data_IF_030823643991
#
_entry.id   IF_030823643991
#
_cell.length_a   1.000
_cell.length_b   1.000
_cell.length_c   1.000
_cell.angle_alpha   90.00
_cell.angle_beta   90.00
_cell.angle_gamma   90.00
#
_symmetry.space_group_name_H-M   'P 1'
#
loop_
_entity.id
_entity.type
_entity.pdbx_description
1 polymer ?
#
# COMPACT_ATOMS: atom_id res chain seq x y z
N UNK A 1 1.71 9.24 -12.79
CA UNK A 1 0.74 8.85 -11.62
C UNK A 1 1.84 8.76 -9.99
N UNK A 2 1.32 9.97 -9.64
CA UNK A 2 1.77 9.68 -7.41
C UNK A 2 0.80 8.77 -7.31
N UNK A 3 1.70 7.64 -6.26
CA UNK A 3 0.95 6.70 -5.65
C UNK A 3 0.68 6.46 -4.35
N UNK A 4 0.46 7.05 -2.87
CA UNK A 4 0.31 6.52 -1.70
C UNK A 4 0.32 5.63 -1.10
N UNK A 5 0.90 5.02 -0.05
CA UNK A 5 -0.01 3.81 0.74
C UNK A 5 0.26 3.96 2.00
N UNK A 6 -0.25 3.66 2.70
CA UNK A 6 -0.51 3.28 4.35
C UNK A 6 -1.00 2.18 5.02
N UNK A 7 -0.35 1.26 5.63
CA UNK A 7 -0.48 0.42 6.40
C UNK A 7 -1.53 1.03 8.10
N UNK A 8 -2.83 1.23 7.92
CA UNK A 8 -2.99 2.42 9.32
C UNK A 8 -3.65 1.11 10.38
N UNK A 9 -2.77 0.15 10.43
CA UNK A 9 -3.19 -0.72 11.43
C UNK A 9 -4.41 -1.18 11.86
N UNK A 10 -5.58 -1.30 11.83
CA UNK A 10 -7.03 -1.31 12.12
C UNK A 10 -7.44 -0.29 12.94
N UNK A 11 -7.61 0.73 12.29
CA UNK A 11 -8.14 1.82 12.90
C UNK A 11 -9.61 1.58 12.68
N UNK A 12 -10.27 0.82 13.97
CA UNK A 12 -11.54 0.46 13.89
C UNK A 12 -12.16 0.48 15.32
N UNK A 13 -10.99 0.67 15.91
CA UNK A 13 -11.43 0.43 17.72
C UNK A 13 -12.37 1.60 18.16
N UNK A 14 -12.51 2.51 17.48
CA UNK A 14 -12.69 4.12 17.74
C UNK A 14 -13.36 4.26 19.13
N UNK A 15 -14.18 3.19 19.99
CA UNK A 15 -14.16 3.47 21.33
C UNK A 15 -13.14 3.82 22.03
N UNK A 16 -11.33 3.71 21.59
CA UNK A 16 -10.58 3.95 22.45
C UNK A 16 -9.52 5.32 22.36
N UNK A 17 -8.77 5.59 23.37
CA UNK A 17 -8.27 7.07 23.06
C UNK A 17 -7.23 6.58 22.07
N UNK A 18 -6.62 5.75 22.12
CA UNK A 18 -5.19 5.37 20.96
C UNK A 18 -6.50 5.11 19.63
N UNK A 19 -7.02 4.64 19.13
CA UNK A 19 -7.95 4.87 18.06
C UNK A 19 -8.53 5.79 17.17
N UNK A 20 -8.64 7.00 18.12
CA UNK A 20 -9.06 8.36 17.88
C UNK A 20 -7.92 9.19 17.95
N UNK A 21 -6.84 8.81 18.15
CA UNK A 21 -5.56 9.79 17.79
C UNK A 21 -4.83 9.24 16.59
N UNK A 22 -4.79 8.02 15.89
CA UNK A 22 -4.84 7.08 14.98
C UNK A 22 -5.30 7.70 13.80
N UNK A 23 -6.90 7.30 13.88
CA UNK A 23 -7.75 8.02 13.32
C UNK A 23 -7.49 9.70 12.65
N UNK A 24 -7.30 10.75 13.73
CA UNK A 24 -6.80 12.07 13.34
C UNK A 24 -6.09 11.93 12.47
N UNK A 25 -4.67 11.16 12.83
CA UNK A 25 -3.34 11.52 12.26
C UNK A 25 -3.93 10.87 10.93
N UNK A 26 -4.65 9.94 10.51
CA UNK A 26 -4.76 9.48 9.31
C UNK A 26 -5.71 10.01 8.09
N UNK A 27 -6.69 10.64 9.17
CA UNK A 27 -7.46 11.53 8.20
C UNK A 27 -6.86 12.67 7.81
N UNK A 28 -5.79 13.60 8.60
CA UNK A 28 -4.95 14.73 8.45
C UNK A 28 -4.13 14.00 6.98
N UNK A 29 -3.47 13.42 7.23
CA UNK A 29 -2.89 12.57 6.26
C UNK A 29 -3.21 12.56 4.98
N UNK A 30 -4.32 11.99 4.91
CA UNK A 30 -5.07 11.60 3.81
C UNK A 30 -5.77 12.95 3.44
N UNK A 31 -5.89 14.12 4.04
CA UNK A 31 -6.28 15.31 3.58
C UNK A 31 -5.15 15.76 2.42
N UNK A 32 -3.63 15.85 3.23
CA UNK A 32 -2.50 16.07 2.87
C UNK A 32 -2.51 15.72 1.68
N UNK A 33 -2.49 14.54 1.50
CA UNK A 33 -2.38 13.34 0.06
C UNK A 33 -3.21 14.02 -0.83
N UNK A 34 -4.36 14.15 -0.72
CA UNK A 34 -5.52 14.33 -1.70
C UNK A 34 -5.51 15.38 -2.48
N UNK A 35 -4.76 16.17 -2.33
CA UNK A 35 -4.17 17.25 -2.81
C UNK A 35 -3.22 17.19 -3.90
N UNK A 36 -2.51 16.01 -3.83
CA UNK A 36 -0.74 16.07 -4.11
C UNK A 36 -0.40 14.32 -5.03
N UNK A 37 -1.46 13.06 -4.74
CA UNK A 37 -1.55 11.68 -4.93
C UNK A 37 -2.61 12.10 -6.10
N UNK A 38 -2.65 10.96 -7.02
CA UNK A 38 -3.83 10.54 -7.66
C UNK A 38 -4.43 9.42 -7.39
N UNK A 39 -3.83 8.51 -6.54
CA UNK A 39 -4.25 7.28 -6.04
C UNK A 39 -3.37 7.02 -4.75
N UNK A 40 -4.44 6.66 -3.64
CA UNK A 40 -4.12 6.59 -2.27
C UNK A 40 -4.79 5.24 -1.65
N UNK A 41 -4.00 4.24 -0.97
CA UNK A 41 -4.18 2.92 -0.64
C UNK A 41 -4.18 2.92 0.81
N UNK A 42 -5.16 2.38 1.32
CA UNK A 42 -4.97 2.31 2.74
C UNK A 42 -5.20 1.01 3.12
N UNK A 43 -4.06 0.14 3.78
CA UNK A 43 -4.49 -0.90 4.43
C UNK A 43 -5.12 -1.15 5.63
N UNK A 44 -5.55 -2.34 5.84
CA UNK A 44 -5.47 -3.19 7.33
C UNK A 44 -6.78 -1.69 7.86
N UNK A 45 -7.84 -1.40 6.80
CA UNK A 45 -8.66 -0.93 7.09
C UNK A 45 -10.00 -2.27 7.54
N UNK A 46 -10.24 -2.08 8.69
CA UNK A 46 -11.06 -3.25 9.02
C UNK A 46 -12.28 -3.31 8.81
N UNK A 47 -13.16 -4.18 9.03
CA UNK A 47 -14.60 -4.71 9.07
C UNK A 47 -15.84 -3.26 8.69
N UNK A 48 -15.10 -2.37 9.14
CA UNK A 48 -15.41 -0.30 9.44
C UNK A 48 -15.16 0.09 8.36
N UNK A 49 -14.98 -0.45 7.31
CA UNK A 49 -14.51 0.30 5.91
C UNK A 49 -15.79 0.91 5.33
N UNK A 50 -16.57 0.62 5.32
CA UNK A 50 -18.03 0.98 4.77
C UNK A 50 -18.61 2.24 5.62
N UNK A 51 -18.14 2.40 6.85
CA UNK A 51 -18.25 3.71 7.61
C UNK A 51 -17.44 5.04 7.45
N UNK A 52 -15.99 4.26 7.25
CA UNK A 52 -14.72 5.33 6.71
C UNK A 52 -15.53 5.23 5.49
N UNK A 53 -15.44 5.19 4.65
CA UNK A 53 -15.50 6.01 3.35
C UNK A 53 -16.54 6.97 3.10
N UNK A 54 -17.77 6.90 4.02
CA UNK A 54 -18.43 7.63 4.60
C UNK A 54 -17.70 9.10 4.85
N UNK A 55 -17.03 8.85 5.75
CA UNK A 55 -16.03 10.17 6.53
C UNK A 55 -15.44 10.68 5.33
N UNK A 56 -14.46 9.64 4.07
CA UNK A 56 -13.77 10.30 3.40
C UNK A 56 -14.54 11.03 2.36
N UNK A 57 -15.83 10.66 1.78
CA UNK A 57 -16.51 11.94 0.65
C UNK A 57 -15.79 13.04 1.01
N UNK A 58 -15.47 13.88 2.17
CA UNK A 58 -14.70 15.14 2.23
C UNK A 58 -13.82 15.39 1.33
N UNK A 59 -12.75 14.61 0.69
CA UNK A 59 -11.31 14.56 0.23
C UNK A 59 -11.69 15.19 -0.98
N UNK A 60 -13.09 14.84 -1.71
CA UNK A 60 -13.03 14.83 -3.02
C UNK A 60 -12.68 14.04 -4.03
N UNK A 61 -12.15 13.46 -3.28
CA UNK A 61 -11.35 12.10 -3.95
C UNK A 61 -12.35 10.99 -4.45
N UNK A 62 -12.93 10.45 -4.97
CA UNK A 62 -13.23 8.85 -5.40
C UNK A 62 -13.20 7.68 -4.31
N UNK A 63 -14.09 6.72 -3.43
CA UNK A 63 -13.38 6.56 -2.57
C UNK A 63 -14.16 4.54 -2.57
N UNK A 64 -13.75 3.79 -2.54
CA UNK A 64 -14.00 1.71 -2.31
C UNK A 64 -13.14 1.74 -1.15
N UNK A 65 -14.19 0.96 -0.67
CA UNK A 65 -13.47 -0.28 0.42
C UNK A 65 -13.53 -1.32 -0.49
N UNK A 66 -12.83 -2.04 -0.39
CA UNK A 66 -12.19 -3.53 -0.90
C UNK A 66 -11.83 -4.66 0.07
N UNK A 67 -13.20 -5.15 0.17
CA UNK A 67 -13.37 -6.26 1.80
C UNK A 67 -12.22 -7.58 1.13
N UNK A 68 -11.33 -8.01 2.03
CA UNK A 68 -10.70 -9.06 1.84
C UNK A 68 -11.12 -10.68 2.74
N UNK A 69 -11.63 -11.65 1.69
CA UNK A 69 -11.92 -12.62 2.43
C UNK A 69 -10.98 -13.09 4.07
N UNK A 70 -12.01 -13.48 5.21
CA UNK A 70 -10.71 -14.20 5.81
C UNK A 70 -11.41 -15.43 5.91
N UNK A 71 -10.37 -16.61 6.36
CA UNK A 71 -10.42 -17.98 6.30
C UNK A 71 -11.88 -18.44 6.69
N UNK A 72 -12.31 -17.55 7.15
CA UNK A 72 -14.08 -18.34 7.68
C UNK A 72 -15.39 -17.58 6.65
N UNK A 73 -14.65 -16.75 5.65
CA UNK A 73 -15.61 -16.26 4.33
C UNK A 73 -16.41 -15.08 4.59
N UNK A 74 -15.37 -14.38 5.99
CA UNK A 74 -16.27 -12.94 6.78
C UNK A 74 -15.26 -11.85 6.12
N UNK A 75 -15.08 -10.75 6.33
CA UNK A 75 -14.29 -9.54 5.88
C UNK A 75 -13.27 -10.03 6.69
N UNK A 76 -12.31 -9.62 6.12
CA UNK A 76 -10.90 -9.79 7.14
C UNK A 76 -10.55 -8.38 7.66
N UNK A 77 -9.62 -8.26 8.59
CA UNK A 77 -8.87 -7.22 9.13
C UNK A 77 -7.76 -6.20 8.05
N UNK A 78 -7.46 -7.35 7.23
CA UNK A 78 -6.84 -6.97 5.76
C UNK A 78 -7.21 -6.72 4.72
N UNK A 79 -8.18 -6.05 4.65
CA UNK A 79 -8.97 -5.38 3.78
C UNK A 79 -8.22 -3.96 3.59
N UNK A 80 -9.03 -2.98 2.14
CA UNK A 80 -8.09 -2.34 1.87
C UNK A 80 -9.12 -1.11 1.62
N UNK A 81 -8.23 0.26 1.67
CA UNK A 81 -9.20 1.51 0.96
C UNK A 81 -8.61 1.93 -0.30
N UNK A 82 -9.28 2.09 -1.23
CA UNK A 82 -8.72 3.30 -2.74
C UNK A 82 -9.51 4.56 -2.15
N UNK A 83 -8.64 5.48 -3.16
CA UNK A 83 -9.18 6.78 -2.74
C UNK A 83 -8.46 7.18 -4.56
N UNK A 84 -9.05 7.47 -4.98
CA UNK A 84 -8.51 8.29 -6.35
C UNK A 84 -9.17 9.20 -7.10
N UNK A 85 -7.84 10.50 -7.52
CA UNK A 85 -8.72 11.65 -8.15
C UNK A 85 -9.06 11.65 -9.36
N UNK A 86 -10.51 12.44 -8.95
CA UNK A 86 -10.73 12.52 -10.43
C UNK A 86 -11.60 11.54 -11.44
N UNK A 87 -10.94 10.09 -10.98
CA UNK A 87 -11.76 8.98 -11.72
C UNK A 87 -12.11 7.98 -10.81
N UNK A 88 -13.06 7.29 -11.25
CA UNK A 88 -13.23 6.08 -10.61
C UNK A 88 -12.58 4.70 -11.15
N UNK A 89 -11.69 3.95 -10.26
CA UNK A 89 -10.95 3.11 -10.66
C UNK A 89 -11.59 1.51 -10.39
N UNK A 90 -10.67 0.88 -10.80
CA UNK A 90 -11.84 -0.73 -10.86
C UNK A 90 -11.21 -1.35 -9.66
N UNK A 91 -11.20 -1.38 -8.25
CA UNK A 91 -10.35 -2.61 -7.57
C UNK A 91 -10.92 -3.51 -6.84
N UNK A 92 -10.39 -4.26 -6.67
CA UNK A 92 -10.97 -5.66 -6.57
C UNK A 92 -10.15 -6.83 -5.61
N UNK A 93 -10.31 -7.62 -4.64
CA UNK A 93 -9.51 -8.38 -3.81
C UNK A 93 -9.37 -9.71 -4.85
N UNK A 94 -8.06 -10.00 -4.51
CA UNK A 94 -7.42 -10.72 -5.69
C UNK A 94 -6.21 -12.16 -4.84
N UNK A 95 -7.09 -13.17 -4.54
CA UNK A 95 -6.38 -14.71 -4.19
C UNK A 95 -7.36 -15.45 -3.32
N UNK A 96 -6.99 -16.13 -2.84
CA UNK A 96 -8.09 -17.36 -1.92
C UNK A 96 -7.73 -16.84 -0.20
N UNK A 97 -7.72 -15.20 -0.06
CA UNK A 97 -8.14 -14.79 1.41
C UNK A 97 -7.14 -15.57 2.41
N UNK A 98 -5.84 -15.75 1.83
CA UNK A 98 -4.82 -16.19 2.85
C UNK A 98 -3.85 -15.24 2.60
N UNK A 99 -3.84 -14.17 1.14
CA UNK A 99 -3.40 -13.17 0.48
C UNK A 99 -3.80 -11.73 0.49
N UNK A 100 -3.45 -11.27 1.48
CA UNK A 100 -4.52 -9.46 1.46
C UNK A 100 -3.40 -9.13 -0.22
N UNK A 101 -4.43 -9.27 -1.26
CA UNK A 101 -3.76 -8.72 -2.59
C UNK A 101 -4.71 -7.76 -2.98
N UNK A 102 -5.17 -5.86 -3.33
CA UNK A 102 -5.97 -6.43 -4.38
C UNK A 102 -5.37 -5.42 -6.04
N UNK A 103 -6.06 -5.54 -6.25
CA UNK A 103 -5.50 -4.71 -8.16
C UNK A 103 -6.63 -3.62 -7.95
N UNK A 104 -6.00 -2.70 -8.94
CA UNK A 104 -6.27 -1.24 -9.20
C UNK A 104 -6.32 -1.08 -10.64
N UNK A 105 -7.19 -1.28 -11.25
CA UNK A 105 -6.79 -0.90 -13.02
C UNK A 105 -7.02 0.54 -13.05
N UNK A 106 -5.52 1.35 -13.96
CA UNK A 106 -5.70 2.51 -14.06
C UNK A 106 -5.97 2.61 -15.30
N UNK A 107 -6.16 1.74 -16.26
CA UNK A 107 -6.31 1.97 -17.72
C UNK A 107 -4.84 1.39 -18.21
N UNK A 108 -3.82 2.24 -18.05
CA UNK A 108 -2.23 2.04 -18.21
C UNK A 108 -1.64 1.42 -17.55
N UNK A 109 -1.63 1.28 -16.30
CA UNK A 109 -0.62 0.79 -15.06
C UNK A 109 -1.41 -0.01 -14.30
N UNK A 110 -1.29 -1.09 -14.03
CA UNK A 110 -1.89 -2.41 -13.19
C UNK A 110 -1.03 -1.88 -11.57
N UNK A 111 -2.06 -1.64 -10.76
CA UNK A 111 -1.69 -1.26 -9.40
C UNK A 111 -1.72 -2.33 -8.83
N UNK A 112 -1.04 -3.11 -7.86
CA UNK A 112 -1.12 -4.19 -6.61
C UNK A 112 -1.22 -3.23 -5.41
N UNK A 113 -1.89 -3.63 -4.49
CA UNK A 113 -1.67 -3.34 -3.02
C UNK A 113 -1.68 -4.04 -2.09
N UNK A 114 -0.77 -4.71 -1.22
CA UNK A 114 -0.69 -6.21 -0.50
C UNK A 114 -0.01 -5.37 1.05
N UNK A 115 -0.69 -6.75 1.79
CA UNK A 115 -0.48 -6.66 3.09
C UNK A 115 -0.27 -8.10 3.18
N UNK A 116 0.93 -8.60 3.31
CA UNK A 116 1.75 -10.08 3.58
C UNK A 116 1.64 -10.65 4.54
N UNK A 117 2.54 -11.79 5.13
CA UNK A 117 1.76 -12.38 6.18
C UNK A 117 2.96 -11.42 7.54
N UNK A 118 2.83 -11.52 8.25
CA UNK A 118 3.37 -11.01 9.35
C UNK A 118 4.97 -11.91 9.97
N UNK A 119 5.66 -12.42 9.11
CA UNK A 119 6.91 -13.14 8.90
C UNK A 119 7.77 -12.41 8.20
N UNK A 120 9.33 -12.16 8.70
CA UNK A 120 10.57 -11.72 8.15
C UNK A 120 11.35 -13.08 7.55
N UNK A 121 10.64 -14.28 7.71
CA UNK A 121 11.09 -15.38 6.57
C UNK A 121 10.66 -15.65 5.71
N UNK A 122 11.04 -17.13 4.81
CA UNK A 122 10.69 -17.64 3.54
C UNK A 122 9.04 -17.09 3.06
N UNK A 123 8.41 -17.70 3.91
CA UNK A 123 7.01 -17.63 3.78
C UNK A 123 6.17 -16.45 3.17
N UNK A 124 6.82 -14.66 3.68
CA UNK A 124 6.81 -13.91 3.40
C UNK A 124 7.25 -13.12 1.86
N UNK A 125 8.61 -13.92 1.45
CA UNK A 125 8.85 -14.11 0.30
C UNK A 125 8.19 -14.78 -0.62
N UNK A 126 8.25 -15.80 -0.14
CA UNK A 126 7.50 -16.63 -1.10
C UNK A 126 6.21 -16.09 -2.05
N UNK A 127 5.34 -15.85 -0.76
CA UNK A 127 4.13 -14.65 -0.97
C UNK A 127 4.06 -13.09 -1.87
N UNK A 128 5.24 -12.72 -1.61
CA UNK A 128 5.60 -11.41 -2.47
C UNK A 128 6.04 -11.82 -4.05
N UNK A 129 6.97 -13.26 -4.17
CA UNK A 129 7.12 -13.30 -5.60
C UNK A 129 5.82 -13.81 -6.57
N UNK A 130 4.86 -14.91 -5.18
CA UNK A 130 3.94 -14.97 -6.32
C UNK A 130 2.95 -13.92 -6.58
N UNK A 131 2.71 -12.87 -5.82
CA UNK A 131 1.85 -11.49 -6.09
C UNK A 131 2.66 -11.28 -7.17
N UNK A 132 3.83 -11.22 -7.56
CA UNK A 132 4.71 -10.02 -8.93
C UNK A 132 4.19 -11.11 -9.83
N UNK A 133 4.63 -12.45 -9.93
CA UNK A 133 4.20 -13.63 -10.86
C UNK A 133 2.09 -13.34 -11.15
N UNK A 134 1.48 -12.99 -10.06
CA UNK A 134 0.29 -13.23 -10.60
C UNK A 134 0.05 -11.52 -11.25
N UNK A 135 0.63 -10.17 -10.69
CA UNK A 135 0.35 -9.32 -10.76
C UNK A 135 0.87 -9.29 -12.36
N UNK A 136 1.97 -9.39 -12.91
CA UNK A 136 3.00 -9.19 -14.01
C UNK A 136 2.26 -9.76 -14.99
N UNK A 137 2.05 -11.08 -14.58
CA UNK A 137 0.61 -12.20 -15.58
C UNK A 137 -0.68 -11.16 -15.76
N UNK A 138 -0.69 -10.68 -15.09
CA UNK A 138 -1.73 -10.11 -15.19
C UNK A 138 -2.10 -8.48 -16.21
N UNK A 139 -0.92 -7.78 -15.73
CA UNK A 139 -0.57 -6.67 -16.53
C UNK A 139 -0.34 -7.19 -18.05
N UNK A 140 0.68 -7.99 -18.47
CA UNK A 140 0.56 -9.01 -19.60
C UNK A 140 -0.35 -8.85 -20.44
N UNK A 141 -1.64 -9.89 -19.98
CA UNK A 141 -2.94 -10.17 -20.25
C UNK A 141 -3.77 -9.14 -20.89
N UNK A 142 -3.87 -8.22 -19.91
CA UNK A 142 -4.81 -6.42 -19.96
C UNK A 142 -3.90 -5.80 -20.80
N UNK A 143 -2.95 -6.21 -21.40
CA UNK A 143 -1.93 -5.48 -21.94
C UNK A 143 -1.77 -3.81 -22.18
N UNK A 144 -1.32 -3.72 -20.45
CA UNK A 144 -0.83 -2.43 -19.65
C UNK A 144 0.36 -2.21 -19.79
N UNK A 145 1.09 -1.15 -19.95
CA UNK A 145 2.22 -0.24 -20.17
C UNK A 145 3.30 -1.49 -19.50
N UNK A 146 2.98 -0.99 -17.76
CA UNK A 146 3.35 -1.83 -16.95
C UNK A 146 2.42 -1.82 -15.76
N UNK A 147 3.04 -2.15 -14.41
CA UNK A 147 2.57 -2.71 -13.08
C UNK A 147 3.65 -2.29 -11.81
N UNK A 148 2.83 -2.12 -10.58
CA UNK A 148 3.62 -1.75 -9.42
C UNK A 148 3.14 -2.71 -8.41
N UNK A 149 3.83 -3.53 -7.75
CA UNK A 149 3.07 -3.69 -6.43
C UNK A 149 3.97 -2.95 -5.00
N UNK A 150 2.63 -2.74 -4.48
CA UNK A 150 2.74 -1.93 -3.35
C UNK A 150 2.57 -2.12 -2.31
N UNK A 151 3.16 -2.06 -1.04
CA UNK A 151 2.40 -2.17 0.70
C UNK A 151 2.98 -2.60 1.34
N UNK A 152 2.02 -3.53 2.04
CA UNK A 152 3.50 -3.76 3.71
C UNK A 152 3.52 -5.31 3.30
N UNK A 153 4.70 -4.59 2.75
CA UNK A 153 5.39 -6.60 2.53
C UNK A 153 5.84 -7.52 3.44
N UNK A 154 5.84 -7.04 4.57
CA UNK A 154 6.08 -8.07 5.96
C UNK A 154 7.61 -8.73 5.70
N UNK A 155 8.69 -8.50 4.78
CA UNK A 155 9.76 -8.64 4.73
C UNK A 155 11.03 -7.20 4.90
N UNK A 156 11.90 -7.43 5.07
CA UNK A 156 12.80 -6.39 4.95
C UNK A 156 13.37 -6.04 3.47
N UNK A 157 13.22 -4.87 3.23
CA UNK A 157 13.91 -5.01 1.42
C UNK A 157 15.57 -5.07 1.80
N UNK A 158 16.11 -4.87 3.01
CA UNK A 158 17.27 -5.36 2.94
C UNK A 158 17.74 -6.66 2.91
N UNK A 159 16.92 -7.71 2.92
CA UNK A 159 16.77 -8.97 3.05
C UNK A 159 16.79 -9.21 1.99
N UNK A 160 16.46 -8.87 0.53
CA UNK A 160 16.44 -8.76 -0.57
C UNK A 160 18.19 -8.55 -0.81
N UNK A 161 18.81 -10.73 -1.14
CA UNK A 161 19.78 -10.72 -1.96
C UNK A 161 20.58 -10.82 -3.12
N UNK A 162 19.45 -11.27 -3.86
CA UNK A 162 19.31 -11.93 -5.11
C UNK A 162 18.33 -11.35 -5.66
N UNK A 163 17.91 -10.79 -6.93
CA UNK A 163 17.32 -10.69 -7.80
C UNK A 163 17.06 -11.05 -8.81
N UNK A 164 17.00 -12.33 -8.88
CA UNK A 164 17.76 -13.10 -9.96
C UNK A 164 16.62 -14.64 -9.81
N UNK A 165 15.46 -14.22 -9.83
CA UNK A 165 14.15 -15.45 -9.86
C UNK A 165 13.57 -15.19 -11.08
N UNK A 166 13.06 -16.29 -11.84
CA UNK A 166 12.20 -15.71 -13.20
C UNK A 166 11.27 -15.03 -12.50
N UNK A 167 10.95 -15.08 -11.19
CA UNK A 167 9.46 -14.01 -10.79
C UNK A 167 9.84 -12.48 -10.32
N UNK A 168 11.29 -12.44 -10.35
CA UNK A 168 12.14 -10.73 -10.27
C UNK A 168 12.67 -10.42 -11.29
N UNK A 169 12.12 -11.33 -12.45
CA UNK A 169 12.96 -10.80 -13.82
C UNK A 169 11.83 -10.06 -14.43
N UNK A 170 12.75 -8.59 -14.66
CA UNK A 170 12.23 -7.33 -15.07
C UNK A 170 11.34 -6.88 -14.20
N UNK A 171 11.56 -7.12 -12.90
CA UNK A 171 11.05 -6.38 -11.83
C UNK A 171 11.84 -5.34 -10.96
N UNK A 172 11.48 -4.07 -10.65
CA UNK A 172 12.86 -3.20 -9.72
C UNK A 172 12.37 -2.89 -8.61
N UNK A 173 13.03 -2.73 -7.21
CA UNK A 173 12.54 -2.53 -6.03
C UNK A 173 12.92 -1.25 -5.70
N UNK A 174 12.06 -0.43 -4.77
CA UNK A 174 11.92 1.40 -4.87
C UNK A 174 11.67 1.27 -3.34
N UNK A 175 12.41 1.37 -2.21
CA UNK A 175 12.75 1.73 -1.66
C UNK A 175 11.83 3.36 -1.05
N UNK A 176 11.49 3.59 -0.38
CA UNK A 176 10.38 4.96 0.22
C UNK A 176 11.13 6.09 0.10
N UNK A 177 11.30 7.69 0.55
CA UNK A 177 12.17 8.28 0.60
C UNK A 177 11.73 8.92 1.79
N UNK A 178 12.62 10.30 2.45
CA UNK A 178 12.51 10.85 3.34
C UNK A 178 11.71 12.32 3.14
N UNK A 179 10.35 13.23 3.68
CA UNK A 179 9.56 14.02 3.10
C UNK A 179 10.80 15.37 2.98
N UNK A 180 11.90 15.17 4.11
CA UNK A 180 12.63 16.60 3.85
C UNK A 180 14.05 16.42 2.74
N UNK A 181 14.26 15.43 2.10
CA UNK A 181 15.02 14.99 1.03
C UNK A 181 13.94 13.55 0.30
N UNK A 182 13.72 14.01 -1.07
CA UNK A 182 13.59 12.74 -1.69
C UNK A 182 14.56 11.69 -2.34
N UNK A 183 15.72 12.32 -2.08
CA UNK A 183 16.75 11.45 -2.55
C UNK A 183 17.56 10.42 -1.57
N UNK A 184 17.65 10.63 -0.10
CA UNK A 184 17.41 9.60 0.80
C UNK A 184 16.29 8.73 1.01
N UNK A 185 16.83 7.66 0.96
CA UNK A 185 15.75 6.42 1.33
C UNK A 185 15.66 7.10 3.31
N UNK A 186 14.18 6.15 3.70
CA UNK A 186 13.77 6.75 4.88
C UNK A 186 14.18 4.94 5.89
N UNK A 187 15.09 5.08 6.72
CA UNK A 187 15.58 4.11 7.72
C UNK A 187 14.98 3.57 8.07
N UNK A 188 13.75 3.25 8.59
CA UNK A 188 12.80 2.75 8.55
C UNK A 188 11.09 2.67 8.07
N UNK A 189 10.67 2.63 8.10
CA UNK A 189 8.69 2.16 7.53
C UNK A 189 8.14 1.55 8.99
N UNK A 190 8.28 0.63 9.79
CA UNK A 190 8.29 0.27 10.65
C UNK A 190 8.77 0.48 11.77
N UNK A 191 7.92 0.65 12.95
CA UNK A 191 8.28 0.86 14.67
C UNK A 191 9.54 0.03 15.01
N UNK A 192 9.68 -1.00 14.84
CA UNK A 192 10.59 -2.05 15.04
C UNK A 192 11.85 -2.03 14.15
N UNK A 193 12.03 -0.38 13.33
CA UNK A 193 13.26 -0.13 12.46
C UNK A 193 13.44 -1.15 11.45
N UNK A 194 12.77 -1.30 10.50
CA UNK A 194 12.76 -1.90 9.48
C UNK A 194 11.91 -0.96 8.34
N UNK A 195 12.81 -1.15 7.06
CA UNK A 195 11.77 -1.04 5.81
C UNK A 195 11.18 -2.21 5.43
N UNK A 196 9.62 -2.64 5.54
CA UNK A 196 8.74 -3.40 5.29
C UNK A 196 7.94 -2.99 4.25
N UNK A 197 7.59 -1.79 4.08
CA UNK A 197 6.72 -0.90 3.08
C UNK A 197 7.69 -0.53 2.22
N UNK A 198 7.26 -1.00 0.75
CA UNK A 198 7.70 -0.39 -0.37
C UNK A 198 7.03 -0.88 -1.40
N UNK A 199 7.98 -0.76 -2.65
CA UNK A 199 7.28 -1.06 -4.14
C UNK A 199 8.05 -1.91 -4.50
N UNK A 200 7.73 -2.48 -5.80
CA UNK A 200 8.17 -3.18 -7.11
C UNK A 200 7.66 -2.93 -8.10
N UNK A 201 8.48 -2.34 -9.31
CA UNK A 201 7.93 -1.87 -10.73
C UNK A 201 8.28 -2.73 -11.66
N UNK A 202 7.32 -2.94 -12.39
CA UNK A 202 7.83 -3.69 -13.79
C UNK A 202 7.40 -2.73 -15.25
N UNK A 203 7.97 -3.07 -15.69
CA UNK A 203 7.87 -1.97 -17.19
C UNK A 203 7.36 -0.86 -17.36
N UNK A 204 7.87 -0.20 -16.40
CA UNK A 204 7.20 1.24 -15.96
C UNK A 204 8.81 1.95 -15.34
N UNK A 205 8.83 3.22 -16.09
CA UNK A 205 10.32 3.85 -14.91
C UNK A 205 9.45 4.52 -13.36
N UNK A 206 10.07 4.35 -12.31
CA UNK A 206 9.22 5.20 -11.63
C UNK A 206 10.40 5.60 -9.93
N UNK A 207 9.64 6.12 -8.98
CA UNK A 207 10.91 6.39 -7.88
C UNK A 207 10.05 7.10 -6.40
N UNK A 208 10.78 6.89 -5.59
CA UNK A 208 10.56 7.27 -4.82
C UNK A 208 9.48 8.94 -4.57
N UNK A 209 8.78 8.83 -3.65
CA UNK A 209 8.13 10.33 -3.62
C UNK A 209 7.43 10.32 -2.37
N UNK A 210 7.91 11.70 -1.47
CA UNK A 210 7.52 11.90 -0.27
C UNK A 210 5.84 11.76 -0.06
N UNK A 211 5.80 10.72 0.79
CA UNK A 211 4.30 10.96 1.15
C UNK A 211 4.01 11.65 2.34
N UNK A 212 4.85 12.83 2.31
CA UNK A 212 4.35 14.15 3.33
C UNK A 212 4.91 15.35 2.72
N UNK A 213 4.89 16.54 2.69
CA UNK A 213 5.08 17.77 2.37
C UNK A 213 6.15 18.46 3.65
N UNK A 214 5.99 17.93 5.08
CA UNK A 214 6.54 18.35 5.76
C UNK A 214 7.66 17.74 6.54
N UNK A 215 7.06 16.15 6.92
CA UNK A 215 7.70 15.24 8.23
C UNK A 215 6.93 14.06 7.98
N UNK A 216 8.24 12.98 8.52
CA UNK A 216 8.27 11.74 7.95
C UNK A 216 7.34 10.72 8.56
N UNK A 217 6.04 11.33 9.21
CA UNK A 217 4.92 10.94 10.22
C UNK A 217 5.83 9.71 11.21
N UNK A 218 6.24 9.80 11.80
CA UNK A 218 6.90 8.92 12.34
C UNK A 218 6.21 9.01 14.04
N UNK A 219 5.80 9.16 14.47
CA UNK A 219 4.91 9.37 15.91
C UNK A 219 4.57 7.50 16.29
N UNK A 220 5.36 6.88 16.81
CA UNK A 220 5.91 5.33 17.08
C UNK A 220 4.62 5.36 17.92
N UNK A 221 4.66 5.89 18.93
CA UNK A 221 3.72 5.71 20.10
C UNK A 221 2.40 6.02 19.53
N UNK A 222 1.74 6.39 18.58
CA UNK A 222 0.44 6.37 18.10
C UNK A 222 0.52 5.32 16.51
N UNK A 223 1.56 5.13 16.13
CA UNK A 223 1.32 4.44 14.64
C UNK A 223 2.18 3.12 15.19
N UNK A 224 2.59 2.29 13.82
CA UNK A 224 3.83 1.70 13.57
C UNK A 224 4.30 1.59 11.73
N UNK A 225 3.54 1.88 11.56
CA UNK A 225 3.71 2.26 10.17
C UNK A 225 3.98 3.38 9.64
N UNK A 226 5.04 4.01 9.30
CA UNK A 226 4.62 5.18 8.31
C UNK A 226 4.14 4.76 6.54
N UNK A 227 3.48 6.12 6.28
CA UNK A 227 3.33 6.40 4.88
C UNK A 227 4.43 6.56 4.25
N UNK A 228 3.80 5.68 2.61
CA UNK A 228 4.90 5.73 2.01
C UNK A 228 4.76 6.61 0.59
N UNK A 229 5.09 6.75 -0.45
CA UNK A 229 4.67 7.42 -1.77
C UNK A 229 5.48 7.11 -3.08
N UNK A 230 5.33 7.00 -4.04
CA UNK A 230 5.95 6.70 -5.27
C UNK A 230 5.27 7.22 -6.62
N UNK A 231 5.83 8.11 -7.19
CA UNK A 231 6.04 7.97 -8.55
C UNK A 231 6.07 7.14 -9.86
N UNK A 232 5.08 7.13 -10.71
CA UNK A 232 5.49 5.81 -11.72
C UNK A 232 5.09 6.78 -13.10
N UNK A 233 5.49 6.29 -14.58
CA UNK A 233 5.59 6.99 -15.45
C UNK A 233 5.51 5.95 -16.16
#
# INVERSE_FOLDING_TARGET
>A
MDIAFWNIQRASSWGTSDAAARYGLMAAWVDEMAKRFDLIVLAEVTQNGPALVKEMKSTNMWCQFVPVANKKGGVSPCSFMVLSKGVKVEAMAVGDGKRPLIFIDTGDILVGACHTIATQGEPSKEEILDMLAHLGGTASTHKRKGAILLGDMNYAIDKWSVFDSAYTKGWTIRAPCKASNAAQALSKTHRLGRVIDYAWLAGIDGYARAASATHDWTDWDVIDHTPIGFRVA
#
